data_IF_696824684441
#
_entry.id   IF_696824684441
#
_cell.length_a   1.000
_cell.length_b   1.000
_cell.length_c   1.000
_cell.angle_alpha   90.00
_cell.angle_beta   90.00
_cell.angle_gamma   90.00
#
_symmetry.space_group_name_H-M   'P 1'
#
loop_
_entity.id
_entity.type
_entity.pdbx_description
1 polymer ?
#
# COMPACT_ATOMS: atom_id res chain seq x y z
N UNK A 1 7.23 -4.47 8.93
CA UNK A 1 7.15 -6.10 9.20
C UNK A 1 5.83 -5.93 10.01
N UNK A 2 5.20 -7.28 9.78
CA UNK A 2 3.67 -7.41 10.59
C UNK A 2 3.98 -7.32 11.60
N UNK A 3 2.84 -6.71 12.34
CA UNK A 3 2.83 -7.05 13.57
C UNK A 3 2.35 -7.62 14.33
N UNK A 4 2.86 -8.79 14.62
CA UNK A 4 1.99 -10.26 15.15
C UNK A 4 1.17 -10.46 16.30
N UNK A 5 1.35 -9.19 17.21
CA UNK A 5 0.18 -8.91 18.59
C UNK A 5 -0.99 -8.48 17.90
N UNK A 6 -0.60 -7.31 16.76
CA UNK A 6 -2.39 -6.83 16.10
C UNK A 6 -2.73 -7.91 15.48
N UNK A 7 -1.89 -8.87 15.12
CA UNK A 7 -2.38 -9.62 13.92
C UNK A 7 -3.28 -10.65 14.92
N UNK A 8 -2.52 -11.18 16.06
CA UNK A 8 -2.80 -12.20 16.75
C UNK A 8 -4.40 -11.75 17.27
N UNK A 9 -4.28 -10.41 17.60
CA UNK A 9 -5.74 -9.85 18.37
C UNK A 9 -6.78 -10.20 17.42
N UNK A 10 -6.87 -9.77 16.47
CA UNK A 10 -7.39 -9.43 15.07
C UNK A 10 -8.24 -10.87 14.73
N UNK A 11 -7.14 -12.45 14.60
CA UNK A 11 -7.30 -13.34 14.26
C UNK A 11 -8.15 -14.10 15.87
N UNK A 12 -8.05 -13.54 16.43
CA UNK A 12 -8.88 -14.62 17.81
C UNK A 12 -10.30 -13.84 17.94
N UNK A 13 -10.34 -12.23 17.50
CA UNK A 13 -11.47 -11.53 17.50
C UNK A 13 -12.17 -12.08 16.45
N UNK A 14 -11.75 -12.32 15.30
CA UNK A 14 -12.68 -13.08 14.25
C UNK A 14 -12.82 -14.62 14.80
N UNK A 15 -11.77 -15.69 14.75
CA UNK A 15 -12.48 -16.99 15.35
C UNK A 15 -12.79 -16.61 16.77
N UNK A 16 -13.77 -15.96 17.24
CA UNK A 16 -14.03 -15.87 18.58
C UNK A 16 -14.12 -17.27 19.83
N UNK A 17 -14.90 -18.45 19.39
CA UNK A 17 -14.41 -19.92 20.00
C UNK A 17 -13.22 -20.26 20.50
N UNK A 18 -11.68 -19.66 19.93
CA UNK A 18 -10.21 -19.66 20.54
C UNK A 18 -10.20 -18.79 21.75
N UNK A 19 -11.27 -17.73 21.27
CA UNK A 19 -10.58 -16.24 22.22
C UNK A 19 -11.24 -16.95 24.04
N UNK A 20 -10.27 -17.06 24.39
CA UNK A 20 -10.42 -17.05 26.15
C UNK A 20 -10.00 -18.39 26.32
N UNK A 21 -10.12 -19.02 25.63
CA UNK A 21 -9.15 -20.86 26.27
C UNK A 21 -8.30 -20.37 26.76
N UNK A 22 -8.06 -20.85 28.00
CA UNK A 22 -6.77 -20.99 28.93
C UNK A 22 -5.51 -22.41 28.89
N UNK A 23 -6.73 -23.40 27.94
CA UNK A 23 -5.32 -24.40 27.84
C UNK A 23 -4.68 -24.33 26.02
N UNK A 24 -4.59 -23.00 25.59
CA UNK A 24 -4.05 -22.52 24.14
C UNK A 24 -2.88 -21.11 24.72
N UNK A 25 -1.61 -21.28 24.41
CA UNK A 25 -1.05 -20.18 24.64
C UNK A 25 -0.45 -20.11 23.12
N UNK A 26 0.22 -18.60 22.81
CA UNK A 26 0.66 -18.03 21.76
C UNK A 26 2.30 -17.78 22.09
N UNK A 27 3.24 -18.98 21.27
CA UNK A 27 4.57 -19.10 21.22
C UNK A 27 5.09 -17.94 20.54
N UNK A 28 5.58 -17.09 20.61
CA UNK A 28 6.37 -16.35 20.19
C UNK A 28 7.36 -16.38 19.80
N UNK A 29 8.57 -16.96 19.84
CA UNK A 29 9.72 -17.98 19.27
C UNK A 29 9.23 -18.46 18.06
N UNK A 30 7.70 -19.83 17.85
CA UNK A 30 7.74 -20.46 16.83
C UNK A 30 6.29 -19.71 16.23
N UNK A 31 6.03 -18.47 16.50
CA UNK A 31 4.76 -17.84 15.60
C UNK A 31 3.99 -18.48 15.28
N UNK A 32 3.32 -19.33 16.31
CA UNK A 32 2.25 -20.24 16.60
C UNK A 32 1.52 -20.48 17.59
N UNK A 33 -0.01 -20.85 17.69
CA UNK A 33 -0.40 -21.33 18.92
C UNK A 33 -0.10 -23.07 18.61
N UNK A 34 0.09 -23.49 20.71
CA UNK A 34 0.41 -24.23 21.44
C UNK A 34 -0.82 -25.03 22.47
N UNK A 35 -0.79 -25.85 22.96
CA UNK A 35 -1.22 -26.22 24.12
C UNK A 35 -0.61 -25.84 25.46
N UNK A 36 -1.07 -25.70 26.27
CA UNK A 36 -0.42 -25.55 27.82
C UNK A 36 0.08 -26.88 28.09
N UNK A 37 -0.47 -27.80 27.35
CA UNK A 37 -0.62 -29.25 28.52
C UNK A 37 0.98 -29.85 27.56
N UNK A 38 1.86 -30.60 28.78
CA UNK A 38 2.50 -31.27 27.98
C UNK A 38 2.23 -32.29 27.22
N UNK A 39 0.68 -33.02 27.81
CA UNK A 39 0.43 -34.06 27.15
C UNK A 39 -0.92 -33.89 26.84
N UNK A 40 -0.67 -33.50 25.62
CA UNK A 40 -2.35 -32.84 25.12
C UNK A 40 -3.18 -34.19 24.21
N UNK A 41 -4.17 -34.12 24.92
CA UNK A 41 -5.00 -35.51 24.06
C UNK A 41 -4.97 -35.16 22.36
N UNK A 42 -4.75 -36.56 21.74
CA UNK A 42 -5.01 -36.49 20.01
C UNK A 42 -6.18 -35.57 19.52
N UNK A 43 -7.39 -34.87 20.28
CA UNK A 43 -8.48 -34.36 19.86
C UNK A 43 -7.77 -32.53 19.95
N UNK A 44 -6.93 -32.63 21.31
CA UNK A 44 -6.38 -31.65 21.27
C UNK A 44 -5.76 -31.00 20.37
N UNK A 45 -4.68 -32.06 20.23
CA UNK A 45 -3.64 -32.00 18.84
C UNK A 45 -4.03 -31.47 17.43
N UNK A 46 -5.14 -32.39 17.09
CA UNK A 46 -5.45 -31.98 15.90
C UNK A 46 -6.76 -30.85 16.21
N UNK A 47 -7.14 -30.00 16.66
CA UNK A 47 -7.73 -28.80 17.18
C UNK A 47 -6.46 -27.58 17.29
N UNK A 48 -5.40 -27.68 17.77
CA UNK A 48 -4.31 -27.01 17.58
C UNK A 48 -3.80 -26.80 16.18
N UNK A 49 -3.55 -27.95 15.52
CA UNK A 49 -3.12 -28.24 14.38
C UNK A 49 -3.64 -27.13 13.06
N UNK A 50 -5.02 -27.55 13.72
CA UNK A 50 -6.06 -26.96 12.53
C UNK A 50 -6.14 -25.27 12.99
N UNK A 51 -5.98 -24.80 14.13
CA UNK A 51 -6.21 -23.57 14.32
C UNK A 51 -4.81 -22.67 13.89
N UNK A 52 -3.24 -23.43 13.63
CA UNK A 52 -2.18 -23.42 13.28
C UNK A 52 -2.45 -23.12 11.63
N UNK A 53 -3.20 -24.37 11.07
CA UNK A 53 -3.43 -23.80 9.96
C UNK A 53 -4.02 -22.38 9.52
N UNK A 54 -4.92 -21.96 9.88
CA UNK A 54 -5.84 -20.99 9.52
C UNK A 54 -5.41 -19.81 10.33
N UNK A 55 -4.15 -19.83 11.45
CA UNK A 55 -3.37 -18.66 12.14
C UNK A 55 -2.44 -19.02 10.66
N UNK A 56 -1.78 -19.64 9.87
CA UNK A 56 -0.84 -19.63 8.91
C UNK A 56 -1.39 -19.03 7.90
N UNK A 57 -2.03 -19.68 7.11
CA UNK A 57 -3.20 -18.65 6.16
C UNK A 57 -3.81 -17.51 6.06
N UNK A 58 -3.80 -17.08 7.55
CA UNK A 58 -4.17 -15.17 8.33
C UNK A 58 -3.05 -14.50 7.74
N UNK A 59 -1.88 -15.00 8.41
CA UNK A 59 -0.55 -14.24 8.15
C UNK A 59 -0.08 -14.25 7.16
N UNK A 60 -0.54 -15.18 5.86
CA UNK A 60 0.17 -15.07 4.59
C UNK A 60 -0.59 -13.92 3.41
N UNK A 61 -2.46 -14.01 4.46
CA UNK A 61 -2.91 -12.24 4.19
C UNK A 61 -2.61 -11.36 3.95
N UNK A 62 -2.10 -11.19 5.72
CA UNK A 62 -2.03 -10.21 6.59
C UNK A 62 -0.29 -9.45 6.17
N UNK A 63 0.73 -10.51 5.13
CA UNK A 63 1.87 -10.11 5.17
C UNK A 63 1.93 -9.41 3.77
N UNK A 64 1.06 -10.16 3.14
CA UNK A 64 0.47 -9.72 1.18
C UNK A 64 -0.08 -8.20 1.81
N UNK A 65 -0.96 -7.75 2.08
CA UNK A 65 -1.88 -6.70 2.57
C UNK A 65 -0.86 -5.79 2.79
N UNK A 66 -0.07 -5.65 3.95
CA UNK A 66 1.46 -4.86 4.30
C UNK A 66 2.00 -4.90 2.97
N UNK A 67 2.62 -5.29 2.26
CA UNK A 67 3.27 -5.52 1.15
C UNK A 67 3.01 -4.64 -0.10
N UNK A 68 1.48 -4.95 0.07
CA UNK A 68 0.87 -4.26 -1.12
C UNK A 68 0.80 -2.26 -0.71
N UNK A 69 0.33 -2.48 0.61
CA UNK A 69 0.17 -1.04 1.08
C UNK A 69 1.97 -0.36 1.17
N UNK A 70 2.74 -0.73 1.70
CA UNK A 70 4.35 -0.25 1.13
C UNK A 70 4.41 -0.29 0.02
N UNK A 71 4.17 -0.73 -1.16
CA UNK A 71 4.33 -0.77 -2.74
C UNK A 71 3.31 0.43 -3.00
N UNK A 72 2.16 1.17 -2.63
CA UNK A 72 1.26 1.88 -2.65
C UNK A 72 1.82 3.15 -2.20
N UNK A 73 2.38 3.18 -1.00
CA UNK A 73 2.90 4.28 -0.31
C UNK A 73 4.03 4.70 -0.91
N UNK A 74 4.80 3.56 -0.88
CA UNK A 74 6.23 3.59 -2.31
C UNK A 74 6.06 4.68 -3.66
N UNK A 75 5.17 4.12 -4.08
CA UNK A 75 4.57 4.84 -5.39
C UNK A 75 3.40 6.09 -5.26
N UNK A 76 3.19 6.52 -4.23
CA UNK A 76 2.63 7.75 -3.93
C UNK A 76 3.05 8.56 -4.08
N UNK A 77 2.96 9.62 -4.91
CA UNK A 77 3.80 11.47 -5.07
C UNK A 77 3.28 12.09 -4.01
N UNK A 78 4.23 12.91 -3.74
CA UNK A 78 3.66 13.04 -2.21
C UNK A 78 2.71 14.60 -2.88
N UNK A 79 2.14 15.34 -1.87
CA UNK A 79 1.37 16.09 -2.43
C UNK A 79 1.62 17.16 -2.41
N UNK A 80 2.74 17.54 -2.54
CA UNK A 80 3.76 18.69 -3.06
C UNK A 80 3.98 18.78 -4.63
N UNK A 81 3.80 17.65 -4.86
CA UNK A 81 3.89 16.92 -6.73
C UNK A 81 2.99 16.94 -7.54
N UNK A 82 3.23 17.08 -8.56
CA UNK A 82 1.82 16.69 -9.42
C UNK A 82 2.51 15.71 -10.61
N UNK A 83 1.45 14.80 -10.92
CA UNK A 83 2.08 14.12 -12.35
C UNK A 83 1.78 14.14 -13.47
N UNK A 84 2.83 14.61 -14.43
CA UNK A 84 2.09 15.21 -15.80
C UNK A 84 3.11 14.17 -16.61
N UNK A 85 2.21 14.15 -17.85
CA UNK A 85 3.14 13.10 -19.19
C UNK A 85 4.51 13.79 -19.41
N UNK A 86 5.78 12.42 -19.69
CA UNK A 86 6.95 12.78 -19.43
C UNK A 86 7.03 13.75 -21.03
N UNK A 87 5.90 13.80 -21.66
CA UNK A 87 6.53 14.41 -23.46
C UNK A 87 5.97 15.80 -23.11
N UNK A 88 5.10 16.35 -22.47
CA UNK A 88 4.49 17.33 -21.77
C UNK A 88 5.25 17.89 -21.25
N UNK A 89 6.03 17.46 -20.12
CA UNK A 89 7.01 18.32 -19.16
C UNK A 89 8.07 18.83 -20.37
N UNK A 90 8.49 17.64 -21.07
CA UNK A 90 9.79 17.71 -21.97
C UNK A 90 9.94 19.13 -23.10
N UNK A 91 8.74 18.46 -23.53
CA UNK A 91 7.98 20.16 -24.57
C UNK A 91 8.27 21.69 -24.05
N UNK A 92 7.53 21.70 -22.71
CA UNK A 92 7.23 22.69 -21.90
C UNK A 92 8.77 23.14 -21.35
N UNK A 93 9.28 22.51 -20.63
CA UNK A 93 10.68 22.85 -20.46
C UNK A 93 11.44 23.28 -21.64
N UNK A 94 11.73 22.63 -22.71
CA UNK A 94 12.16 23.19 -23.96
C UNK A 94 11.76 24.81 -24.35
N UNK A 95 10.20 24.43 -24.54
CA UNK A 95 10.05 26.04 -24.55
C UNK A 95 10.05 27.03 -23.83
N UNK A 96 10.17 26.83 -22.58
CA UNK A 96 10.52 27.75 -21.53
C UNK A 96 12.36 28.55 -21.89
N UNK A 97 13.19 27.54 -22.20
CA UNK A 97 14.56 27.72 -22.66
C UNK A 97 14.72 28.54 -24.27
N UNK A 98 13.78 28.45 -25.13
CA UNK A 98 13.71 29.26 -26.01
C UNK A 98 12.95 30.26 -26.07
N UNK A 99 12.34 30.92 -25.25
CA UNK A 99 11.16 32.11 -24.80
C UNK A 99 11.90 32.26 -23.88
N UNK A 100 13.04 31.87 -22.94
CA UNK A 100 13.80 32.89 -22.63
C UNK A 100 15.16 33.59 -23.23
N UNK A 101 15.33 33.06 -24.36
CA UNK A 101 16.35 33.13 -25.24
C UNK A 101 16.13 33.73 -26.17
N UNK A 102 14.36 33.95 -26.77
CA UNK A 102 14.70 34.64 -28.35
C UNK A 102 13.82 35.59 -28.29
N UNK A 103 13.90 37.06 -28.59
CA UNK A 103 12.86 38.21 -28.93
C UNK A 103 11.63 38.03 -29.82
N UNK A 104 11.53 37.48 -30.74
CA UNK A 104 10.69 36.61 -31.84
C UNK A 104 10.22 35.12 -31.35
N UNK A 105 9.42 34.87 -30.67
CA UNK A 105 8.95 33.87 -30.74
C UNK A 105 8.08 33.35 -31.92
N UNK A 106 8.29 32.72 -32.58
CA UNK A 106 6.53 32.30 -34.00
C UNK A 106 5.55 31.97 -33.51
N UNK A 107 4.60 32.17 -34.21
CA UNK A 107 3.00 32.00 -33.54
C UNK A 107 2.55 30.21 -33.68
N UNK A 108 3.65 29.32 -34.14
CA UNK A 108 3.40 27.73 -34.74
C UNK A 108 3.47 27.40 -32.98
N UNK A 109 4.38 27.43 -32.37
CA UNK A 109 4.70 27.18 -30.92
C UNK A 109 3.85 27.66 -29.88
N UNK A 110 3.10 28.38 -29.74
CA UNK A 110 2.01 28.64 -28.71
C UNK A 110 0.89 28.27 -28.91
N UNK A 111 0.48 27.51 -29.87
CA UNK A 111 -0.87 26.24 -29.87
C UNK A 111 -0.51 24.74 -28.99
N UNK A 112 0.68 24.78 -29.33
CA UNK A 112 1.31 23.16 -28.86
C UNK A 112 1.23 23.45 -27.17
N UNK A 113 1.65 24.78 -26.85
CA UNK A 113 2.46 25.40 -25.16
C UNK A 113 0.95 25.73 -24.56
N UNK A 114 -0.03 26.44 -25.37
CA UNK A 114 -1.50 26.22 -24.95
C UNK A 114 -2.36 24.88 -24.47
N UNK A 115 -1.63 23.83 -25.33
CA UNK A 115 -2.29 22.66 -24.99
C UNK A 115 -2.23 21.63 -24.02
N UNK A 116 -0.56 22.06 -23.69
CA UNK A 116 0.67 21.72 -22.80
C UNK A 116 0.29 22.28 -21.28
N UNK A 117 0.12 23.62 -21.37
CA UNK A 117 -0.40 24.50 -20.56
C UNK A 117 -1.44 24.08 -19.70
N UNK A 118 -2.60 23.43 -20.51
CA UNK A 118 -3.83 22.99 -20.54
C UNK A 118 -3.60 21.82 -19.77
N UNK A 119 -3.16 20.84 -20.02
CA UNK A 119 -2.74 19.44 -19.64
C UNK A 119 -2.22 19.27 -18.13
N UNK A 120 -1.11 20.60 -17.95
CA UNK A 120 -0.32 20.78 -16.52
C UNK A 120 -1.31 21.17 -15.92
N UNK A 121 -2.21 22.14 -16.25
CA UNK A 121 -3.41 23.12 -15.24
C UNK A 121 -4.46 21.81 -14.54
N UNK A 122 -4.56 21.19 -15.81
CA UNK A 122 -5.82 19.70 -15.18
C UNK A 122 -5.34 19.12 -14.37
N UNK A 123 -3.97 18.84 -14.43
CA UNK A 123 -3.11 17.67 -13.44
C UNK A 123 -3.19 18.17 -11.86
N UNK A 124 -2.79 19.80 -11.86
CA UNK A 124 -3.23 20.37 -10.38
C UNK A 124 -4.61 20.68 -10.06
N UNK A 125 -5.34 20.78 -10.96
CA UNK A 125 -6.59 20.74 -10.22
C UNK A 125 -7.32 19.35 -9.89
N UNK A 126 -6.73 18.40 -10.49
CA UNK A 126 -6.79 17.01 -10.34
C UNK A 126 -6.58 16.42 -8.79
N UNK A 127 -4.83 17.01 -9.34
CA UNK A 127 -4.33 16.75 -7.48
C UNK A 127 -4.95 17.45 -6.33
N UNK A 128 -5.86 18.31 -6.14
CA UNK A 128 -6.00 19.81 -5.76
C UNK A 128 -7.51 19.08 -4.94
N UNK A 129 -8.34 18.22 -5.53
CA UNK A 129 -9.44 17.58 -5.56
C UNK A 129 -9.49 15.91 -5.74
N UNK A 130 -8.17 15.45 -5.25
CA UNK A 130 -8.24 14.19 -4.87
C UNK A 130 -8.52 13.33 -6.44
N UNK A 131 -9.01 13.93 -7.55
CA UNK A 131 -10.02 12.70 -8.53
C UNK A 131 -8.21 12.22 -9.61
N UNK A 132 -7.37 12.19 -8.52
CA UNK A 132 -6.39 11.37 -9.30
C UNK A 132 -7.10 10.15 -10.21
N UNK A 133 -7.28 9.55 -11.14
CA UNK A 133 -7.80 8.52 -11.63
C UNK A 133 -7.76 8.11 -13.40
#
# INVERSE_FOLDING_TARGET
MTDLNKEREAFLNTFQYYKGRRDIIFSHEHELFMTRSNNPSEIAQKEISNMNRRWDAWLRCAKHRDAELEKAQAQAVPDTHVVVPKDVAERTIGHIGIAMCHPNNTHDDENIMNDDQQAICKAVEASESGAEG
#
